data_IF_776857479107
#
_entry.id   IF_776857479107
#
_cell.length_a   1.000
_cell.length_b   1.000
_cell.length_c   1.000
_cell.angle_alpha   90.00
_cell.angle_beta   90.00
_cell.angle_gamma   90.00
#
_symmetry.space_group_name_H-M   'P 1'
#
loop_
_entity.id
_entity.type
_entity.pdbx_description
1 polymer ?
#
# COMPACT_ATOMS: atom_id res chain seq x y z
N UNK A 1 24.74 13.02 -49.55
CA UNK A 1 24.39 12.97 -51.08
C UNK A 1 23.73 14.49 -51.47
N UNK A 2 22.77 15.29 -50.31
CA UNK A 2 22.68 16.19 -50.72
C UNK A 2 23.65 17.04 -51.01
N UNK A 3 25.10 17.33 -50.10
CA UNK A 3 26.33 18.29 -51.25
C UNK A 3 26.70 17.64 -51.73
N UNK A 4 26.82 16.69 -52.89
CA UNK A 4 27.48 16.02 -53.88
C UNK A 4 25.99 15.88 -54.99
N UNK A 5 24.85 16.19 -54.62
CA UNK A 5 23.96 17.14 -55.97
C UNK A 5 24.04 18.41 -55.95
N UNK A 6 24.89 19.21 -55.16
CA UNK A 6 24.39 21.38 -55.21
C UNK A 6 26.54 20.52 -56.24
N UNK A 7 27.08 20.19 -56.19
CA UNK A 7 28.00 20.00 -56.73
C UNK A 7 27.87 19.40 -57.82
N UNK A 8 26.99 18.98 -58.57
CA UNK A 8 26.62 17.88 -59.52
C UNK A 8 27.96 18.14 -60.81
N UNK A 9 27.84 19.00 -60.74
CA UNK A 9 28.54 19.82 -62.02
C UNK A 9 30.19 19.08 -61.92
N UNK A 10 30.71 19.54 -60.51
CA UNK A 10 32.35 19.04 -60.42
C UNK A 10 32.13 17.75 -60.69
N UNK A 11 31.00 16.76 -59.61
CA UNK A 11 31.28 15.51 -59.64
C UNK A 11 30.93 14.53 -60.89
N UNK A 12 30.99 15.11 -61.85
CA UNK A 12 30.36 14.54 -63.17
C UNK A 12 31.55 15.18 -64.00
N UNK A 13 32.26 16.28 -63.83
CA UNK A 13 33.56 16.87 -64.37
C UNK A 13 34.99 15.91 -63.44
N UNK A 14 35.19 15.78 -62.63
CA UNK A 14 36.03 14.44 -62.18
C UNK A 14 35.41 13.49 -62.52
N UNK A 15 34.27 12.56 -62.45
CA UNK A 15 33.50 11.56 -63.27
C UNK A 15 34.43 11.15 -64.76
N UNK A 16 34.39 12.50 -65.53
CA UNK A 16 34.90 12.40 -66.64
C UNK A 16 36.65 12.37 -67.14
N UNK A 17 37.23 12.70 -65.86
CA UNK A 17 38.44 13.27 -66.12
C UNK A 17 39.58 11.91 -65.38
N UNK A 18 38.32 11.26 -64.75
CA UNK A 18 39.18 10.51 -63.89
C UNK A 18 39.33 8.97 -64.61
N UNK A 19 40.78 8.33 -64.79
CA UNK A 19 41.09 7.32 -65.22
C UNK A 19 40.32 5.86 -64.52
N UNK A 20 40.49 5.50 -63.53
CA UNK A 20 39.53 4.95 -62.70
C UNK A 20 38.75 5.28 -61.87
N UNK A 21 37.93 4.26 -61.46
CA UNK A 21 36.87 4.13 -60.11
C UNK A 21 37.60 4.52 -58.95
N UNK A 22 38.14 3.71 -58.86
CA UNK A 22 39.77 4.09 -57.34
C UNK A 22 40.06 5.38 -57.48
N UNK A 23 40.54 5.78 -58.56
CA UNK A 23 40.86 7.30 -58.72
C UNK A 23 39.73 8.60 -58.70
N UNK A 24 38.24 8.53 -59.44
CA UNK A 24 37.46 8.79 -58.67
C UNK A 24 37.22 8.88 -57.57
N UNK A 25 36.94 8.05 -56.37
CA UNK A 25 36.95 7.80 -55.47
C UNK A 25 37.82 8.23 -54.19
N UNK A 26 39.14 8.47 -54.82
CA UNK A 26 40.13 8.97 -54.06
C UNK A 26 39.99 10.90 -54.42
N UNK A 27 39.92 11.09 -55.67
CA UNK A 27 39.09 12.86 -55.32
C UNK A 27 38.44 13.25 -55.10
N UNK A 28 37.09 12.60 -54.75
CA UNK A 28 36.01 12.75 -53.52
C UNK A 28 36.28 12.74 -52.47
N UNK A 29 37.74 11.83 -52.19
CA UNK A 29 37.89 11.74 -50.65
C UNK A 29 38.61 13.06 -50.64
N UNK A 30 39.14 13.76 -51.42
CA UNK A 30 40.35 14.85 -51.38
C UNK A 30 41.51 14.46 -51.22
N UNK A 31 42.04 13.52 -51.23
CA UNK A 31 43.76 12.70 -51.18
C UNK A 31 44.23 13.02 -52.61
N UNK A 32 43.81 13.26 -53.85
CA UNK A 32 44.15 13.75 -55.02
C UNK A 32 43.06 14.91 -55.31
N UNK A 33 44.00 15.68 -55.90
CA UNK A 33 43.55 17.58 -56.70
C UNK A 33 43.29 17.75 -57.69
N UNK A 34 42.16 17.92 -58.47
CA UNK A 34 42.44 17.79 -60.20
C UNK A 34 42.12 19.51 -60.28
N UNK A 35 43.20 19.83 -61.27
CA UNK A 35 43.06 21.30 -61.59
C UNK A 35 41.98 21.61 -62.05
N UNK A 36 40.96 22.87 -61.51
CA UNK A 36 39.85 23.57 -62.09
C UNK A 36 38.91 23.02 -60.74
N UNK A 37 38.65 22.04 -60.09
CA UNK A 37 37.84 21.79 -59.07
C UNK A 37 38.32 21.97 -57.70
N UNK A 38 37.36 22.69 -56.78
CA UNK A 38 37.68 23.24 -55.28
C UNK A 38 37.71 21.69 -54.28
N UNK A 39 38.49 20.98 -53.60
CA UNK A 39 38.67 20.01 -53.07
C UNK A 39 37.40 19.84 -52.50
N UNK A 40 37.25 18.21 -52.29
CA UNK A 40 36.16 17.28 -51.47
C UNK A 40 36.55 17.06 -50.21
N UNK A 41 35.70 17.10 -49.74
CA UNK A 41 36.04 16.43 -48.16
C UNK A 41 34.84 15.20 -47.75
N UNK A 42 34.52 14.16 -48.91
CA UNK A 42 33.88 13.02 -48.80
C UNK A 42 34.67 11.84 -47.98
N UNK A 43 33.71 11.40 -47.19
CA UNK A 43 34.40 10.07 -46.58
C UNK A 43 34.53 8.68 -47.41
N UNK A 44 35.16 8.00 -46.78
CA UNK A 44 35.05 6.42 -48.22
C UNK A 44 33.85 6.08 -48.80
N UNK A 45 32.97 5.84 -47.44
CA UNK A 45 31.68 5.54 -47.73
C UNK A 45 30.97 6.19 -48.33
N UNK A 46 30.98 7.69 -48.50
CA UNK A 46 30.10 8.45 -48.87
C UNK A 46 30.69 8.56 -50.59
N UNK A 47 32.01 8.47 -50.97
CA UNK A 47 32.77 8.65 -52.38
C UNK A 47 32.29 7.47 -52.85
N UNK A 48 32.11 6.53 -52.47
CA UNK A 48 31.62 5.28 -52.81
C UNK A 48 30.18 5.32 -53.11
N UNK A 49 29.20 5.66 -52.63
CA UNK A 49 27.73 5.94 -52.14
C UNK A 49 27.76 7.09 -53.95
N UNK A 50 28.33 7.75 -53.60
CA UNK A 50 28.48 8.94 -55.07
C UNK A 50 28.51 7.95 -56.13
N UNK A 51 29.84 7.39 -56.35
CA UNK A 51 30.28 6.89 -57.32
C UNK A 51 29.40 5.36 -58.23
N UNK A 52 28.93 4.86 -57.05
CA UNK A 52 27.47 3.74 -57.28
C UNK A 52 26.21 4.50 -58.08
N UNK A 53 26.08 6.03 -58.08
CA UNK A 53 24.94 6.26 -58.60
C UNK A 53 24.21 6.37 -60.17
N UNK A 54 23.18 6.24 -60.69
CA UNK A 54 22.60 6.57 -61.36
C UNK A 54 22.51 7.67 -62.15
N UNK A 55 22.77 7.71 -63.71
CA UNK A 55 22.55 8.76 -64.32
C UNK A 55 21.02 9.27 -64.00
N UNK A 56 20.01 8.62 -64.12
CA UNK A 56 18.44 8.44 -63.88
C UNK A 56 18.03 9.28 -62.85
N UNK A 57 18.84 8.80 -61.59
CA UNK A 57 18.83 9.96 -60.27
C UNK A 57 19.35 11.25 -59.96
N UNK A 58 19.62 11.88 -61.02
CA UNK A 58 20.00 13.43 -61.24
C UNK A 58 18.64 13.76 -61.91
N UNK A 59 17.28 13.50 -61.99
CA UNK A 59 16.51 13.65 -62.48
C UNK A 59 15.77 14.88 -61.61
N UNK A 60 15.41 16.17 -62.03
CA UNK A 60 14.90 16.77 -60.98
C UNK A 60 14.13 16.27 -60.01
N UNK A 61 13.24 15.27 -60.41
CA UNK A 61 12.05 14.73 -59.42
C UNK A 61 13.43 13.79 -58.28
N UNK A 62 14.20 13.56 -58.39
CA UNK A 62 14.94 12.48 -57.51
C UNK A 62 15.84 13.78 -56.62
N UNK A 63 16.16 14.24 -57.09
CA UNK A 63 16.95 15.44 -56.38
C UNK A 63 16.35 16.07 -55.02
N UNK A 64 14.83 16.44 -55.81
CA UNK A 64 14.02 16.91 -54.94
C UNK A 64 13.32 16.08 -54.05
N UNK A 65 13.28 14.50 -54.28
CA UNK A 65 13.26 13.52 -53.08
C UNK A 65 14.15 13.40 -51.78
N UNK A 66 15.22 13.54 -52.83
CA UNK A 66 16.40 13.53 -51.92
C UNK A 66 16.48 14.75 -50.32
N UNK A 67 16.30 15.66 -51.45
CA UNK A 67 16.43 16.72 -50.43
C UNK A 67 14.59 16.68 -49.58
N UNK A 68 13.69 16.38 -49.77
CA UNK A 68 12.84 16.30 -49.01
C UNK A 68 13.25 15.30 -47.72
N UNK A 69 13.32 14.03 -47.86
CA UNK A 69 14.03 12.98 -47.23
C UNK A 69 15.01 13.67 -46.26
N UNK A 70 15.98 14.42 -46.40
CA UNK A 70 16.95 15.13 -45.86
C UNK A 70 16.52 15.52 -44.67
N UNK A 71 15.66 17.19 -45.63
CA UNK A 71 14.67 17.86 -44.33
C UNK A 71 13.81 16.82 -43.59
N UNK A 72 13.01 16.01 -43.80
CA UNK A 72 12.00 15.31 -42.90
C UNK A 72 13.03 14.30 -41.85
N UNK A 73 14.42 13.75 -41.91
CA UNK A 73 14.91 13.64 -41.10
C UNK A 73 16.06 14.28 -40.36
N UNK A 74 16.29 15.34 -40.82
CA UNK A 74 16.67 16.81 -39.80
C UNK A 74 15.73 17.16 -38.56
N UNK A 75 14.34 17.56 -39.30
CA UNK A 75 13.23 17.59 -38.06
C UNK A 75 12.77 15.98 -37.31
N UNK A 76 13.05 14.80 -37.48
CA UNK A 76 13.42 13.26 -36.79
C UNK A 76 14.27 13.68 -35.94
N UNK A 77 15.64 13.62 -36.20
CA UNK A 77 16.31 13.57 -35.42
C UNK A 77 16.68 14.86 -34.27
N UNK A 78 15.79 16.16 -34.95
CA UNK A 78 15.87 17.22 -34.08
C UNK A 78 14.68 16.74 -32.86
N UNK A 79 13.50 16.56 -33.12
CA UNK A 79 12.58 15.94 -31.91
C UNK A 79 13.10 14.48 -30.98
N UNK A 80 13.93 13.49 -31.72
CA UNK A 80 14.34 12.46 -31.12
C UNK A 80 15.02 12.52 -29.65
N UNK A 81 15.96 14.01 -30.57
CA UNK A 81 17.28 14.59 -29.51
C UNK A 81 16.33 15.62 -28.91
N UNK A 82 15.51 16.13 -28.80
CA UNK A 82 14.60 16.56 -27.79
C UNK A 82 14.29 16.09 -27.49
N UNK A 83 13.43 14.82 -27.20
CA UNK A 83 13.25 13.99 -26.20
C UNK A 83 13.77 12.58 -25.48
N UNK A 84 15.35 12.37 -26.13
CA UNK A 84 16.36 12.29 -25.36
C UNK A 84 17.05 13.27 -24.33
N UNK A 85 16.91 14.39 -24.27
CA UNK A 85 17.35 15.92 -23.55
C UNK A 85 16.76 15.67 -22.55
N UNK A 86 15.24 16.19 -22.77
CA UNK A 86 14.45 16.66 -21.45
C UNK A 86 13.86 15.14 -21.32
N UNK A 87 13.33 15.21 -19.87
CA UNK A 87 13.56 13.99 -19.01
C UNK A 87 11.68 14.65 -19.03
N UNK A 88 11.62 15.47 -18.78
CA UNK A 88 9.66 16.02 -18.55
C UNK A 88 9.04 15.55 -19.49
N UNK A 89 9.81 15.78 -20.92
CA UNK A 89 9.03 15.12 -22.31
C UNK A 89 8.93 13.52 -22.21
N UNK A 90 10.46 13.07 -21.94
CA UNK A 90 9.79 11.53 -21.97
C UNK A 90 8.49 10.73 -20.96
N UNK A 91 8.65 11.42 -19.54
CA UNK A 91 7.63 11.61 -18.74
C UNK A 91 6.41 11.65 -19.39
N UNK A 92 6.07 13.17 -19.85
CA UNK A 92 5.22 13.04 -20.85
C UNK A 92 4.41 11.98 -21.56
N UNK A 93 5.20 11.79 -22.70
CA UNK A 93 5.38 10.49 -23.45
C UNK A 93 4.89 9.39 -22.59
N UNK A 94 5.65 9.10 -21.81
CA UNK A 94 5.46 7.39 -21.14
C UNK A 94 4.07 7.28 -20.58
N UNK A 95 3.41 8.59 -19.55
CA UNK A 95 2.58 8.73 -19.19
C UNK A 95 1.40 8.96 -20.45
N UNK A 96 1.64 9.01 -21.69
CA UNK A 96 0.28 8.74 -22.37
C UNK A 96 0.37 7.78 -23.14
N UNK A 97 1.38 7.35 -23.24
CA UNK A 97 1.31 5.62 -23.80
C UNK A 97 0.86 4.73 -22.55
N UNK A 98 1.11 4.58 -21.48
CA UNK A 98 0.63 4.14 -20.41
C UNK A 98 -0.81 4.10 -19.92
N UNK A 99 -1.30 5.43 -20.34
CA UNK A 99 -2.82 5.91 -20.53
C UNK A 99 -3.70 4.79 -21.33
N UNK A 100 -2.99 4.94 -22.77
CA UNK A 100 -3.72 4.25 -23.99
C UNK A 100 -3.75 2.56 -23.66
N UNK A 101 -2.60 2.34 -23.11
CA UNK A 101 -2.30 1.04 -22.61
C UNK A 101 -3.54 0.57 -21.85
N UNK A 102 -3.75 1.10 -20.49
CA UNK A 102 -4.92 1.12 -19.15
C UNK A 102 -5.98 1.24 -19.90
N UNK A 103 -6.25 2.24 -21.41
CA UNK A 103 -7.86 2.30 -21.59
C UNK A 103 -7.89 1.54 -22.78
N UNK A 104 -7.09 0.65 -23.38
CA UNK A 104 -7.04 -0.23 -24.34
C UNK A 104 -7.36 -1.69 -23.69
N UNK A 105 -6.43 -1.60 -22.51
CA UNK A 105 -6.41 -3.19 -21.67
C UNK A 105 -7.11 -3.35 -20.70
N UNK A 106 -7.82 -2.37 -19.70
CA UNK A 106 -8.08 -2.63 -18.83
C UNK A 106 -9.15 -3.27 -18.13
N UNK A 107 -9.38 -3.64 -17.30
CA UNK A 107 -10.67 -4.43 -16.42
C UNK A 107 -10.86 -4.26 -15.45
N UNK A 108 -12.18 -4.15 -14.91
CA UNK A 108 -12.63 -3.83 -13.67
C UNK A 108 -11.91 -4.82 -12.58
N UNK A 109 -11.89 -4.45 -12.02
CA UNK A 109 -11.11 -5.74 -10.33
C UNK A 109 -12.34 -6.60 -9.97
N UNK A 110 -12.27 -8.15 -10.77
CA UNK A 110 -12.91 -8.98 -10.34
C UNK A 110 -12.93 -9.33 -8.58
N UNK A 111 -11.67 -8.78 -7.68
CA UNK A 111 -11.87 -9.13 -6.56
C UNK A 111 -11.85 -8.09 -5.41
N UNK A 112 -13.08 -8.54 -4.22
CA UNK A 112 -12.61 -7.23 -3.39
C UNK A 112 -11.95 -7.76 -2.00
N UNK A 113 -11.58 -6.41 -1.78
CA UNK A 113 -10.99 -6.74 -0.87
C UNK A 113 -11.78 -6.44 0.68
N UNK A 114 -12.12 -7.31 1.10
CA UNK A 114 -12.63 -7.25 2.30
C UNK A 114 -11.62 -6.56 3.88
N UNK A 115 -11.92 -5.39 4.67
CA UNK A 115 -11.84 -4.74 5.59
C UNK A 115 -11.09 -5.48 6.87
N UNK A 116 -12.38 -6.33 7.02
CA UNK A 116 -12.19 -6.69 8.25
C UNK A 116 -12.37 -8.79 8.10
N UNK A 117 -11.21 -9.30 7.56
CA UNK A 117 -11.22 -11.00 7.65
C UNK A 117 -11.54 -11.41 9.08
N UNK A 118 -12.93 -11.97 8.85
CA UNK A 118 -12.82 -12.56 10.33
C UNK A 118 -13.46 -11.64 11.72
N UNK A 119 -14.43 -10.93 11.88
CA UNK A 119 -14.52 -11.02 13.28
C UNK A 119 -14.87 -11.82 14.09
N UNK A 120 -13.69 -12.78 14.93
CA UNK A 120 -13.82 -12.96 15.84
C UNK A 120 -13.81 -12.34 16.87
N UNK A 121 -15.03 -12.44 17.58
CA UNK A 121 -15.25 -11.42 18.79
C UNK A 121 -14.57 -11.91 19.57
N UNK A 122 -13.54 -11.10 20.31
CA UNK A 122 -12.64 -11.26 21.56
C UNK A 122 -13.25 -12.52 22.51
N UNK A 123 -14.74 -12.71 22.73
CA UNK A 123 -15.57 -13.52 23.16
C UNK A 123 -14.89 -14.88 23.15
N UNK A 124 -14.70 -15.30 21.31
CA UNK A 124 -14.93 -16.46 21.00
C UNK A 124 -13.41 -17.05 21.49
N UNK A 125 -12.47 -16.25 22.24
CA UNK A 125 -11.08 -16.83 22.30
C UNK A 125 -11.34 -16.85 24.11
N UNK A 126 -12.44 -16.79 24.65
CA UNK A 126 -12.76 -17.02 25.94
C UNK A 126 -13.22 -17.90 26.40
N UNK A 127 -12.47 -19.18 27.19
CA UNK A 127 -13.06 -20.29 27.79
C UNK A 127 -14.03 -19.95 28.37
N UNK A 128 -15.39 -20.59 28.09
CA UNK A 128 -16.62 -20.81 29.30
C UNK A 128 -16.21 -21.74 30.17
N UNK A 129 -16.66 -20.87 31.57
CA UNK A 129 -15.85 -21.85 32.61
C UNK A 129 -16.95 -21.08 33.69
N UNK A 130 -17.04 -21.82 35.18
CA UNK A 130 -18.43 -21.10 35.88
C UNK A 130 -17.19 -19.56 36.77
N UNK A 131 -17.94 -19.15 37.00
CA UNK A 131 -16.99 -18.11 38.07
C UNK A 131 -17.68 -17.75 39.54
N UNK A 132 -17.11 -17.18 40.41
CA UNK A 132 -17.86 -16.53 41.28
C UNK A 132 -17.07 -15.02 41.15
N UNK A 133 -17.78 -14.29 41.19
CA UNK A 133 -17.97 -13.01 40.77
C UNK A 133 -18.13 -12.62 42.74
N UNK A 134 -17.00 -11.41 43.66
CA UNK A 134 -17.23 -10.59 44.61
C UNK A 134 -17.40 -9.14 44.46
N UNK A 135 -18.46 -8.84 45.18
CA UNK A 135 -18.45 -6.95 44.93
C UNK A 135 -18.04 -6.33 46.85
N UNK A 136 -17.65 -5.86 46.90
CA UNK A 136 -16.97 -5.16 48.14
C UNK A 136 -18.14 -3.88 48.49
N UNK A 137 -17.93 -3.58 49.56
CA UNK A 137 -18.49 -2.24 50.34
C UNK A 137 -18.20 -1.12 49.49
N UNK A 138 -16.73 -0.60 49.43
CA UNK A 138 -15.69 0.15 48.65
C UNK A 138 -16.27 0.00 46.89
N UNK A 139 -16.76 -0.77 46.32
CA UNK A 139 -17.59 -0.73 45.14
C UNK A 139 -15.77 -1.89 44.21
N UNK A 140 -15.51 -2.60 44.88
CA UNK A 140 -14.24 -3.11 44.09
C UNK A 140 -15.07 -4.67 43.66
N UNK A 141 -14.77 -4.90 42.14
CA UNK A 141 -15.44 -6.07 41.82
C UNK A 141 -14.03 -6.82 41.45
N UNK A 142 -14.28 -8.31 41.18
CA UNK A 142 -13.31 -9.25 41.62
C UNK A 142 -14.08 -10.80 40.83
N UNK A 143 -13.13 -11.45 40.15
CA UNK A 143 -13.94 -12.83 39.73
C UNK A 143 -12.82 -14.12 40.48
N UNK A 144 -13.41 -14.92 40.49
CA UNK A 144 -12.10 -16.38 40.74
C UNK A 144 -13.17 -17.54 40.03
N UNK A 145 -12.25 -18.26 39.62
CA UNK A 145 -12.87 -19.89 39.27
C UNK A 145 -13.50 -20.38 40.59
N UNK A 146 -14.84 -20.81 39.88
CA UNK A 146 -15.32 -21.60 41.41
C UNK A 146 -14.91 -22.86 42.37
N UNK A 147 -13.46 -23.58 41.53
CA UNK A 147 -12.68 -24.57 41.97
C UNK A 147 -11.87 -23.29 43.37
N UNK A 148 -11.32 -22.42 42.93
CA UNK A 148 -10.88 -21.34 43.64
C UNK A 148 -11.02 -21.16 44.85
N UNK A 149 -12.64 -20.57 44.92
CA UNK A 149 -13.16 -20.60 45.95
C UNK A 149 -13.81 -22.07 47.06
N UNK A 150 -13.77 -22.85 46.91
CA UNK A 150 -14.12 -23.99 47.54
C UNK A 150 -13.03 -25.10 48.00
N UNK A 151 -11.57 -24.20 48.73
CA UNK A 151 -11.54 -25.00 49.70
C UNK A 151 -11.01 -24.34 51.01
N UNK A 152 -11.71 -24.72 52.06
CA UNK A 152 -11.21 -25.70 53.14
C UNK A 152 -13.04 -25.76 54.29
N UNK A 153 -13.21 -26.84 53.91
CA UNK A 153 -13.72 -27.49 55.16
C UNK A 153 -13.54 -28.40 56.62
N UNK A 154 -12.63 -27.79 58.00
CA UNK A 154 -12.48 -28.14 59.22
C UNK A 154 -11.50 -27.52 60.11
N UNK A 155 -11.65 -26.66 60.74
CA UNK A 155 -11.62 -27.42 62.28
C UNK A 155 -9.68 -26.14 62.52
N UNK A 156 -9.90 -24.91 63.47
CA UNK A 156 -8.60 -24.21 63.75
C UNK A 156 -9.21 -22.63 64.87
N UNK A 157 -8.66 -23.10 65.88
CA UNK A 157 -9.29 -21.85 66.80
C UNK A 157 -7.87 -21.03 66.83
N UNK A 158 -8.07 -19.65 66.35
CA UNK A 158 -7.17 -18.17 66.72
C UNK A 158 -7.33 -16.80 66.94
N UNK A 159 -8.62 -16.16 67.65
CA UNK A 159 -8.52 -14.80 67.96
C UNK A 159 -7.40 -14.55 68.23
N UNK A 160 -7.15 -12.83 67.25
CA UNK A 160 -5.95 -12.09 68.00
C UNK A 160 -4.87 -11.82 67.03
N UNK A 161 -5.16 -10.27 66.41
CA UNK A 161 -4.02 -9.88 65.79
C UNK A 161 -4.35 -8.71 65.11
N UNK A 162 -5.02 -7.39 66.11
CA UNK A 162 -5.39 -6.34 65.41
C UNK A 162 -4.30 -5.43 64.15
N UNK A 163 -4.58 -5.49 62.99
CA UNK A 163 -4.44 -4.73 62.21
C UNK A 163 -6.10 -3.67 61.56
N UNK A 164 -6.32 -3.32 62.40
CA UNK A 164 -7.15 -2.01 61.92
C UNK A 164 -7.16 -1.27 60.59
N UNK A 165 -7.15 -1.86 59.96
CA UNK A 165 -6.96 -1.50 58.10
C UNK A 165 -8.45 -1.75 57.59
N UNK A 166 -8.96 -0.75 57.46
CA UNK A 166 -10.86 -0.80 56.53
C UNK A 166 -10.94 -2.39 55.59
N UNK A 167 -11.16 -3.28 56.99
CA UNK A 167 -11.54 -4.92 55.84
C UNK A 167 -12.81 -3.79 54.93
N UNK A 168 -12.89 -4.14 53.94
CA UNK A 168 -13.55 -3.78 52.95
C UNK A 168 -14.60 -4.97 52.75
N UNK A 169 -15.54 -5.49 53.65
CA UNK A 169 -16.74 -6.79 53.57
C UNK A 169 -17.17 -7.21 52.06
N UNK A 170 -17.24 -8.00 51.53
CA UNK A 170 -18.42 -8.60 50.66
C UNK A 170 -19.81 -8.20 50.45
N UNK A 171 -20.09 -7.04 49.59
CA UNK A 171 -21.06 -6.61 49.54
C UNK A 171 -22.49 -7.71 49.07
N UNK A 172 -22.08 -8.76 47.39
CA UNK A 172 -22.64 -9.33 47.20
C UNK A 172 -21.15 -10.64 46.69
N UNK A 173 -21.95 -11.65 46.96
CA UNK A 173 -21.12 -12.76 46.15
C UNK A 173 -22.31 -13.68 45.02
N UNK A 174 -21.91 -13.53 43.74
CA UNK A 174 -22.78 -14.26 42.74
C UNK A 174 -21.91 -15.05 41.95
N UNK A 175 -22.60 -16.17 40.97
CA UNK A 175 -21.89 -17.12 40.48
C UNK A 175 -22.84 -17.01 38.75
N UNK A 176 -21.80 -16.90 38.41
CA UNK A 176 -22.20 -17.13 36.67
C UNK A 176 -21.41 -17.87 35.77
N UNK A 177 -21.02 -17.86 34.43
CA UNK A 177 -20.49 -18.62 33.69
C UNK A 177 -19.77 -17.35 33.15
N UNK A 178 -18.37 -17.15 32.77
CA UNK A 178 -17.33 -16.36 32.04
C UNK A 178 -18.07 -15.56 30.71
N UNK A 179 -19.00 -16.19 30.12
CA UNK A 179 -19.79 -15.32 29.06
C UNK A 179 -20.85 -14.90 29.20
N UNK A 180 -21.59 -14.89 30.58
CA UNK A 180 -22.39 -14.11 30.84
C UNK A 180 -22.72 -12.67 31.17
N UNK A 181 -23.59 -12.21 31.28
CA UNK A 181 -23.51 -10.54 31.04
C UNK A 181 -24.19 -10.50 32.70
N UNK A 182 -23.11 -9.92 33.49
CA UNK A 182 -23.83 -8.83 34.87
C UNK A 182 -24.23 -7.88 34.52
N UNK A 183 -25.50 -7.24 35.14
CA UNK A 183 -26.34 -6.42 35.20
C UNK A 183 -26.18 -5.65 36.28
N UNK A 184 -25.44 -4.40 36.08
CA UNK A 184 -24.62 -3.98 37.41
C UNK A 184 -26.38 -2.37 37.60
N UNK A 185 -27.08 -2.41 38.75
CA UNK A 185 -27.90 -1.19 38.87
C UNK A 185 -26.83 -0.62 40.02
N UNK A 186 -27.42 0.84 39.77
CA UNK A 186 -27.02 2.07 40.32
C UNK A 186 -28.24 2.50 41.38
N UNK A 187 -27.75 3.54 42.14
CA UNK A 187 -28.77 4.30 43.13
C UNK A 187 -29.51 4.95 42.72
N UNK A 188 -28.97 5.61 41.12
CA UNK A 188 -29.22 6.78 40.69
C UNK A 188 -30.59 5.95 39.02
N UNK A 189 -30.91 4.90 39.44
CA UNK A 189 -31.67 3.79 38.76
C UNK A 189 -31.10 3.47 36.82
N UNK A 190 -29.83 3.84 37.24
CA UNK A 190 -28.91 3.14 36.02
C UNK A 190 -28.56 1.67 35.95
N UNK A 191 -28.86 1.28 35.07
CA UNK A 191 -27.96 0.05 34.07
C UNK A 191 -26.82 -0.23 33.91
N UNK A 192 -25.81 -0.84 34.15
CA UNK A 192 -24.30 -1.09 33.24
C UNK A 192 -24.32 -2.79 32.91
N UNK A 193 -24.09 -2.59 31.59
CA UNK A 193 -23.98 -4.20 31.39
C UNK A 193 -22.44 -4.68 31.00
N UNK A 194 -21.79 -5.62 31.78
CA UNK A 194 -20.04 -5.55 31.89
C UNK A 194 -20.47 -7.53 31.51
N UNK A 195 -19.66 -7.93 30.22
CA UNK A 195 -19.06 -9.51 30.69
C UNK A 195 -18.69 -9.54 31.67
N UNK A 196 -18.65 -10.75 32.09
CA UNK A 196 -17.93 -11.48 33.58
C UNK A 196 -16.80 -11.99 33.39
N UNK A 197 -16.21 -12.41 32.41
CA UNK A 197 -14.98 -12.06 31.68
C UNK A 197 -13.99 -10.98 32.11
N UNK A 198 -14.61 -10.01 31.64
CA UNK A 198 -13.88 -8.62 31.68
C UNK A 198 -13.84 -8.12 32.54
N UNK A 199 -14.40 -8.93 34.11
CA UNK A 199 -14.10 -8.87 35.65
C UNK A 199 -12.74 -8.94 36.01
N UNK A 200 -11.80 -8.16 36.67
CA UNK A 200 -10.35 -8.29 36.98
C UNK A 200 -10.01 -10.13 37.82
N UNK A 201 -9.57 -10.98 37.50
CA UNK A 201 -9.18 -12.12 37.71
C UNK A 201 -8.33 -12.00 38.97
N UNK A 202 -8.68 -12.01 40.40
CA UNK A 202 -8.06 -12.51 41.39
C UNK A 202 -8.18 -13.29 42.37
N UNK A 203 -7.40 -13.46 43.57
CA UNK A 203 -7.21 -14.36 44.48
C UNK A 203 -8.29 -14.08 45.64
N UNK A 204 -9.12 -15.28 46.20
CA UNK A 204 -9.74 -14.99 47.47
C UNK A 204 -9.13 -13.70 48.17
N UNK A 205 -7.99 -13.06 48.69
CA UNK A 205 -7.38 -12.21 49.11
C UNK A 205 -6.96 -10.72 48.08
N UNK A 206 -7.13 -10.87 47.14
CA UNK A 206 -6.76 -9.64 45.90
C UNK A 206 -7.96 -8.85 46.10
N UNK A 207 -7.83 -7.71 46.18
CA UNK A 207 -8.77 -6.24 46.58
C UNK A 207 -9.66 -6.45 45.13
N UNK A 208 -9.13 -6.35 43.78
CA UNK A 208 -9.62 -6.57 42.24
C UNK A 208 -9.26 -5.18 42.30
N UNK A 209 -10.40 -4.52 40.98
CA UNK A 209 -10.21 -3.47 40.56
C UNK A 209 -11.75 -3.01 41.00
N UNK A 210 -11.69 -1.31 40.89
CA UNK A 210 -13.10 -0.27 41.24
C UNK A 210 -13.84 -0.29 40.40
N UNK A 211 -14.72 -0.72 40.22
CA UNK A 211 -15.77 -0.74 39.22
C UNK A 211 -16.15 0.32 38.44
N UNK A 212 -16.08 1.75 38.84
CA UNK A 212 -15.57 2.90 37.86
C UNK A 212 -14.38 2.60 37.06
N UNK A 213 -13.54 1.83 36.68
CA UNK A 213 -12.32 1.78 36.28
C UNK A 213 -12.92 0.59 35.23
N UNK A 214 -13.73 0.08 35.07
CA UNK A 214 -14.67 -0.73 34.15
C UNK A 214 -15.84 -0.38 33.39
N UNK A 215 -16.78 0.45 34.23
CA UNK A 215 -18.10 0.99 33.39
C UNK A 215 -17.46 2.05 32.86
N UNK A 216 -17.71 2.37 31.86
CA UNK A 216 -17.66 3.56 31.01
C UNK A 216 -18.54 4.72 31.28
N UNK A 217 -18.65 6.13 31.63
CA UNK A 217 -19.75 6.24 32.17
C UNK A 217 -20.55 6.45 33.17
N UNK A 218 -20.03 6.15 34.30
CA UNK A 218 -20.66 5.76 35.72
C UNK A 218 -20.07 7.37 36.23
N UNK A 219 -20.64 7.60 37.05
CA UNK A 219 -20.42 9.40 37.53
C UNK A 219 -20.01 8.94 38.97
N UNK A 220 -19.35 9.89 39.55
CA UNK A 220 -18.74 9.73 40.70
C UNK A 220 -19.79 9.45 42.53
N UNK A 221 -20.79 10.20 41.85
CA UNK A 221 -21.67 10.13 42.91
C UNK A 221 -23.00 8.93 42.79
N UNK A 222 -22.36 8.02 41.74
CA UNK A 222 -23.12 6.55 41.71
C UNK A 222 -22.40 5.60 42.19
N UNK A 223 -23.53 4.67 43.40
CA UNK A 223 -22.87 3.89 44.25
C UNK A 223 -23.60 2.96 43.45
N UNK A 224 -23.03 1.79 43.40
CA UNK A 224 -23.90 -0.08 42.90
C UNK A 224 -24.66 -0.46 44.09
N UNK A 225 -25.72 -0.93 44.01
CA UNK A 225 -27.01 -1.29 44.82
C UNK A 225 -26.82 -3.27 44.54
N UNK A 226 -26.70 -3.74 43.33
CA UNK A 226 -27.06 -5.13 43.20
C UNK A 226 -26.13 -5.27 41.43
N UNK A 227 -25.71 -6.66 42.35
CA UNK A 227 -25.37 -7.23 40.31
C UNK A 227 -26.12 -8.19 40.09
N UNK A 228 -26.77 -8.58 38.76
CA UNK A 228 -27.39 -9.80 38.34
C UNK A 228 -26.84 -10.43 37.05
N UNK A 229 -26.33 -11.91 37.00
CA UNK A 229 -26.66 -12.53 36.07
C UNK A 229 -27.47 -12.86 35.07
N UNK A 230 -26.77 -12.69 33.78
CA UNK A 230 -28.32 -12.76 32.92
C UNK A 230 -27.26 -13.73 31.80
N UNK A 231 -27.66 -14.82 31.82
CA UNK A 231 -27.14 -16.04 30.95
C UNK A 231 -26.77 -15.53 29.38
N UNK A 232 -26.00 -16.05 28.65
CA UNK A 232 -25.65 -15.60 27.06
C UNK A 232 -27.51 -16.02 26.45
N UNK A 233 -27.86 -17.26 26.59
CA UNK A 233 -28.85 -17.96 26.04
C UNK A 233 -30.19 -16.76 25.94
N UNK A 234 -30.10 -16.10 26.90
CA UNK A 234 -31.52 -15.35 27.38
C UNK A 234 -31.50 -13.92 26.81
N UNK A 235 -30.09 -13.67 26.55
CA UNK A 235 -29.75 -12.59 25.84
C UNK A 235 -30.25 -12.54 23.88
N UNK A 236 -29.77 -13.61 23.84
CA UNK A 236 -29.82 -14.46 22.48
C UNK A 236 -31.08 -14.89 22.11
N UNK A 237 -31.59 -15.14 22.57
CA UNK A 237 -33.42 -15.91 22.79
C UNK A 237 -33.84 -15.04 24.27
N UNK A 238 -34.71 -13.86 23.71
CA UNK A 238 -35.53 -13.54 24.96
C UNK A 238 -36.49 -13.89 24.83
N UNK A 239 -36.79 -14.57 24.16
CA UNK A 239 -39.03 -15.06 24.00
C UNK A 239 -39.02 -16.69 25.04
N UNK A 240 -37.52 -17.26 24.77
CA UNK A 240 -37.44 -18.66 25.13
C UNK A 240 -38.59 -19.60 23.94
N UNK A 241 -37.86 -20.62 23.38
CA UNK A 241 -38.31 -21.37 22.64
C UNK A 241 -39.04 -22.51 23.36
#
# INVERSE_FOLDING_TARGET
MVKAQDRIDDVVKVGKASSSREQFESVLRGDETMSSIAKFTFTEPQAKAIAERRLYQLSRLDVEKVQNEFDDLQVKITDLTDIISSQTRRFSILLQELSEVSERHGDDRRTHIDPSPLSMDREDLVAERALVISLTQDNYIRHLPVEGFRVQNRGGKGLKGVTTKDEDAPSAIITCFSKDRLLIFTDKGRVYGLRAWETPQASRHGRGTHIRNLLNGIRDDESVISILPMSKELIEDPDGG
#
